data_IF_533634530585
#
_entry.id   IF_533634530585
#
_cell.length_a   1.000
_cell.length_b   1.000
_cell.length_c   1.000
_cell.angle_alpha   90.00
_cell.angle_beta   90.00
_cell.angle_gamma   90.00
#
_symmetry.space_group_name_H-M   'P 1'
#
loop_
_entity.id
_entity.type
_entity.pdbx_description
1 polymer ?
#
# COMPACT_ATOMS: atom_id res chain seq x y z
N UNK A 1 6.09 4.83 11.17
CA UNK A 1 4.53 4.87 11.76
C UNK A 1 3.99 3.94 12.68
N UNK A 2 3.47 4.91 13.65
CA UNK A 2 2.89 4.08 14.78
C UNK A 2 1.69 3.71 14.26
N UNK A 3 1.17 2.53 15.14
CA UNK A 3 -0.03 1.95 14.36
C UNK A 3 -1.53 2.84 14.67
N UNK A 4 -1.49 3.98 15.62
CA UNK A 4 -2.21 4.78 15.88
C UNK A 4 -1.61 5.74 14.26
N UNK A 5 -1.24 6.24 14.17
CA UNK A 5 -1.01 7.26 12.47
C UNK A 5 -1.66 6.22 11.77
N UNK A 6 -1.36 4.95 11.25
CA UNK A 6 -2.37 4.24 10.39
C UNK A 6 -3.51 4.33 10.59
N UNK A 7 -3.86 3.73 11.55
CA UNK A 7 -5.86 4.01 12.03
C UNK A 7 -6.11 5.48 12.00
N UNK A 8 -5.16 6.64 12.11
CA UNK A 8 -5.96 7.58 11.26
C UNK A 8 -6.43 7.68 10.34
N UNK A 9 -4.95 7.43 9.36
CA UNK A 9 -4.96 7.18 7.78
C UNK A 9 -6.37 6.59 7.22
N UNK A 10 -6.54 5.62 7.79
CA UNK A 10 -7.68 4.52 7.48
C UNK A 10 -8.79 5.37 7.67
N UNK A 11 -9.40 5.30 8.47
CA UNK A 11 -10.43 6.28 9.08
C UNK A 11 -10.76 7.69 8.13
N UNK A 12 -9.54 8.88 8.10
CA UNK A 12 -10.13 9.63 6.66
C UNK A 12 -10.06 9.38 5.53
N UNK A 13 -9.39 8.25 5.36
CA UNK A 13 -9.32 7.32 4.19
C UNK A 13 -11.40 6.85 3.48
N UNK A 14 -11.79 6.55 4.87
CA UNK A 14 -12.84 5.79 5.04
C UNK A 14 -13.57 7.08 5.17
N UNK A 15 -13.54 8.02 5.50
CA UNK A 15 -14.50 9.05 5.30
C UNK A 15 -15.04 9.95 4.16
N UNK A 16 -13.91 9.51 3.32
CA UNK A 16 -14.32 9.95 1.79
C UNK A 16 -15.04 8.97 1.06
N UNK A 17 -15.00 7.95 1.66
CA UNK A 17 -15.63 7.12 1.11
C UNK A 17 -17.09 6.52 1.56
N UNK A 18 -17.53 6.84 2.85
CA UNK A 18 -18.25 6.93 3.60
C UNK A 18 -19.74 6.83 2.66
N UNK A 19 -19.78 7.51 1.72
CA UNK A 19 -21.48 7.86 0.89
C UNK A 19 -21.15 6.84 -0.19
N UNK A 20 -20.19 6.22 -0.18
CA UNK A 20 -20.04 5.14 -1.79
C UNK A 20 -20.56 3.79 -1.54
N UNK A 21 -21.05 3.02 -2.21
CA UNK A 21 -22.00 1.76 -2.26
C UNK A 21 -20.73 0.82 -1.90
N UNK A 22 -20.15 0.21 -0.84
CA UNK A 22 -18.85 -0.59 -0.56
C UNK A 22 -20.06 -2.44 -0.77
N UNK A 23 -19.26 -2.75 -1.04
CA UNK A 23 -19.61 -4.09 -1.56
C UNK A 23 -19.49 -4.96 0.31
N UNK A 24 -20.56 -5.57 0.41
CA UNK A 24 -20.63 -6.15 1.86
C UNK A 24 -20.28 -7.61 1.62
N UNK A 25 -20.30 -8.28 0.54
CA UNK A 25 -20.44 -9.65 0.17
C UNK A 25 -18.86 -9.68 0.02
N UNK A 26 -18.32 -8.53 -0.60
CA UNK A 26 -16.79 -8.67 -0.72
C UNK A 26 -16.34 -8.61 0.72
N UNK A 27 -16.58 -7.66 1.59
CA UNK A 27 -16.15 -7.74 2.98
C UNK A 27 -16.62 -8.81 3.93
N UNK A 28 -17.45 -9.64 3.34
CA UNK A 28 -17.74 -10.95 4.15
C UNK A 28 -16.56 -11.91 3.75
N UNK A 29 -16.20 -12.03 2.22
CA UNK A 29 -14.83 -13.30 1.69
C UNK A 29 -13.96 -12.67 2.37
N UNK A 30 -13.86 -11.27 2.56
CA UNK A 30 -12.16 -10.72 3.02
C UNK A 30 -11.83 -10.87 4.46
N UNK A 31 -13.38 -10.60 5.85
CA UNK A 31 -13.35 -11.12 6.70
C UNK A 31 -13.45 -12.18 7.31
N UNK A 32 -13.78 -13.11 6.38
CA UNK A 32 -14.19 -14.70 6.52
C UNK A 32 -15.65 -14.87 7.67
N UNK A 33 -17.00 -14.12 7.63
CA UNK A 33 -17.74 -13.94 8.08
C UNK A 33 -19.13 -13.57 6.92
N UNK A 34 -20.11 -13.70 7.11
CA UNK A 34 -21.50 -13.81 6.63
C UNK A 34 -21.20 -11.94 5.83
N UNK A 35 -22.01 -12.28 5.06
CA UNK A 35 -21.88 -10.68 4.80
C UNK A 35 -23.18 -9.59 5.19
N UNK A 36 -24.59 -10.18 5.53
CA UNK A 36 -24.57 -9.67 6.83
C UNK A 36 -24.31 -9.26 8.22
N UNK A 37 -23.03 -9.68 8.56
CA UNK A 37 -22.61 -9.38 9.88
C UNK A 37 -21.72 -8.34 9.30
N UNK A 38 -21.11 -8.49 8.13
CA UNK A 38 -20.24 -7.38 7.58
C UNK A 38 -20.26 -6.40 7.24
N UNK A 39 -22.09 -5.92 6.91
CA UNK A 39 -22.93 -5.47 6.82
C UNK A 39 -23.11 -4.80 7.99
N UNK A 40 -23.67 -5.21 9.05
CA UNK A 40 -23.59 -5.33 10.22
C UNK A 40 -22.62 -3.79 11.27
N UNK A 41 -21.72 -4.60 11.27
CA UNK A 41 -20.18 -4.25 11.34
C UNK A 41 -20.26 -2.93 10.93
N UNK A 42 -20.37 -2.73 9.41
CA UNK A 42 -20.45 -1.04 8.58
C UNK A 42 -21.00 -0.27 8.89
N UNK A 43 -22.09 -0.85 9.50
CA UNK A 43 -23.24 0.51 10.15
C UNK A 43 -22.90 0.65 11.39
N UNK A 44 -22.05 -0.12 12.12
CA UNK A 44 -21.81 0.17 13.83
C UNK A 44 -20.62 0.95 13.75
N UNK A 45 -19.20 1.15 12.81
CA UNK A 45 -18.51 1.66 12.34
C UNK A 45 -18.46 2.70 12.05
N UNK A 46 -19.73 3.27 11.04
CA UNK A 46 -20.50 4.46 11.06
C UNK A 46 -20.90 4.95 12.01
N UNK A 47 -21.62 4.52 12.85
CA UNK A 47 -22.24 4.88 13.62
C UNK A 47 -21.20 5.21 14.89
N UNK A 48 -20.20 4.90 15.37
CA UNK A 48 -19.08 4.81 15.96
C UNK A 48 -18.29 6.06 15.60
N UNK A 49 -17.79 6.40 14.29
CA UNK A 49 -17.25 7.20 13.69
C UNK A 49 -17.92 8.94 13.97
N UNK A 50 -19.16 8.78 13.98
CA UNK A 50 -20.25 9.81 13.98
C UNK A 50 -19.98 10.29 15.19
N UNK A 51 -19.86 9.34 16.39
CA UNK A 51 -20.09 9.77 17.52
C UNK A 51 -19.06 10.52 18.41
N UNK A 52 -17.42 10.44 17.61
CA UNK A 52 -16.00 10.77 18.02
C UNK A 52 -15.50 9.59 18.47
N UNK A 53 -15.74 8.69 18.65
CA UNK A 53 -15.42 7.19 19.26
C UNK A 53 -14.39 6.67 18.40
N UNK A 54 -12.91 5.89 18.76
CA UNK A 54 -12.08 5.41 17.80
C UNK A 54 -12.62 3.98 17.38
N UNK A 55 -12.05 3.76 16.57
CA UNK A 55 -12.18 2.29 15.88
C UNK A 55 -11.50 0.95 17.09
N UNK A 56 -12.35 0.12 17.08
CA UNK A 56 -12.14 -0.93 17.87
C UNK A 56 -10.81 -1.83 16.76
N UNK A 57 -10.08 -2.93 17.37
CA UNK A 57 -9.55 -4.02 16.88
C UNK A 57 -10.03 -4.52 15.65
N UNK A 58 -11.58 -4.88 15.50
CA UNK A 58 -12.15 -5.61 14.56
C UNK A 58 -12.53 -4.43 13.36
N UNK A 59 -12.59 -3.18 14.08
CA UNK A 59 -13.20 -2.15 12.97
C UNK A 59 -11.73 -1.65 12.28
N UNK A 60 -10.66 -1.65 12.58
CA UNK A 60 -9.62 -1.49 11.48
C UNK A 60 -9.27 -2.63 10.60
N UNK A 61 -9.31 -4.05 10.92
CA UNK A 61 -9.56 -5.34 9.95
C UNK A 61 -10.43 -4.40 8.63
N UNK A 62 -12.01 -4.56 9.40
CA UNK A 62 -12.92 -3.81 8.64
C UNK A 62 -12.42 -2.61 7.74
N UNK A 63 -12.15 -1.37 8.15
CA UNK A 63 -11.38 -0.42 7.04
C UNK A 63 -10.25 -0.68 6.37
N UNK A 64 -9.38 -1.81 6.37
CA UNK A 64 -8.27 -2.40 5.63
C UNK A 64 -9.26 -3.49 4.34
N UNK A 65 -10.22 -4.15 4.92
CA UNK A 65 -10.70 -4.70 3.86
C UNK A 65 -11.59 -3.59 2.91
N UNK A 66 -12.31 -2.81 3.12
CA UNK A 66 -13.01 -1.72 2.76
C UNK A 66 -11.98 -1.37 1.96
N UNK A 67 -10.45 -0.92 2.29
CA UNK A 67 -9.53 -0.08 1.51
C UNK A 67 -8.74 -1.45 -0.17
N UNK A 68 -9.35 -2.54 0.56
CA UNK A 68 -8.87 -3.66 -1.12
C UNK A 68 -10.14 -3.59 -2.01
N UNK A 69 -10.79 -2.27 -1.88
CA UNK A 69 -12.38 -2.18 -2.29
C UNK A 69 -11.65 -0.99 -3.60
N UNK A 70 -10.69 -0.43 -2.99
CA UNK A 70 -10.26 0.94 -3.34
C UNK A 70 -10.71 1.36 -5.26
N UNK A 71 -10.61 -0.09 -5.84
CA UNK A 71 -10.28 0.20 -7.21
C UNK A 71 -12.44 0.26 -7.69
N UNK A 72 -13.19 0.28 -6.55
CA UNK A 72 -14.29 0.39 -7.16
C UNK A 72 -15.22 1.39 -6.36
N UNK A 73 -14.01 2.26 -5.65
CA UNK A 73 -14.52 3.49 -4.33
C UNK A 73 -14.52 4.68 -5.87
N UNK A 74 -15.08 5.72 -4.78
CA UNK A 74 -14.11 6.96 -5.87
C UNK A 74 -13.03 7.22 -5.85
N UNK A 75 -12.00 8.18 -7.01
CA UNK A 75 -10.78 8.30 -6.12
C UNK A 75 -11.07 9.20 -5.20
N UNK A 76 -9.55 8.70 -4.31
CA UNK A 76 -8.98 9.23 -3.40
C UNK A 76 -8.76 11.28 -3.80
N UNK A 77 -9.42 11.84 -2.70
CA UNK A 77 -8.96 13.43 -2.72
C UNK A 77 -7.32 13.46 -2.16
N UNK A 78 -6.03 13.65 -2.30
CA UNK A 78 -5.29 13.87 -1.46
C UNK A 78 -5.45 15.33 -0.74
N UNK A 79 -6.23 16.49 -1.95
CA UNK A 79 -6.06 18.21 -1.07
C UNK A 79 -6.57 17.63 0.63
N UNK A 80 -7.60 16.99 0.38
CA UNK A 80 -9.01 16.89 1.35
C UNK A 80 -8.10 15.54 2.57
N UNK A 81 -7.48 14.54 2.04
CA UNK A 81 -6.52 13.68 2.93
C UNK A 81 -5.80 14.85 3.52
N UNK A 82 -4.98 15.41 2.78
CA UNK A 82 -3.88 16.20 3.39
C UNK A 82 -4.54 17.39 4.62
N UNK A 83 -5.44 17.47 4.59
CA UNK A 83 -6.32 18.59 5.14
C UNK A 83 -6.55 18.11 6.45
N UNK A 84 -7.33 16.89 6.67
CA UNK A 84 -7.40 15.61 7.49
C UNK A 84 -6.67 15.17 8.32
N UNK A 85 -5.29 15.29 7.79
CA UNK A 85 -3.98 15.00 8.43
C UNK A 85 -3.34 15.58 8.91
N UNK A 86 -3.29 16.76 8.56
CA UNK A 86 -2.40 18.10 9.07
C UNK A 86 -0.91 18.25 8.25
N UNK A 87 -1.58 17.97 7.10
CA UNK A 87 -0.13 17.20 5.70
C UNK A 87 -0.45 17.95 4.65
N UNK A 88 0.98 18.48 3.89
CA UNK A 88 0.51 18.57 2.46
C UNK A 88 0.06 17.08 1.74
N UNK A 89 -0.55 17.85 0.52
CA UNK A 89 -1.04 16.80 -0.19
C UNK A 89 0.03 16.11 -0.72
N UNK A 90 1.13 15.97 -1.14
CA UNK A 90 2.04 15.00 -1.88
C UNK A 90 2.68 14.30 -0.36
N UNK A 91 2.48 14.93 0.58
CA UNK A 91 2.81 13.95 1.69
C UNK A 91 1.89 12.94 1.81
N UNK A 92 0.59 13.47 2.13
CA UNK A 92 -0.63 12.66 2.34
C UNK A 92 -0.45 11.40 1.37
N UNK A 93 -0.53 11.56 -0.18
CA UNK A 93 -0.19 10.63 -1.83
C UNK A 93 0.97 9.55 -1.21
N UNK A 94 1.90 10.12 -0.61
CA UNK A 94 3.31 9.05 -0.68
C UNK A 94 3.18 8.46 0.96
N UNK A 95 2.54 9.11 2.19
CA UNK A 95 1.94 8.40 3.04
C UNK A 95 0.95 7.72 2.58
N UNK A 96 -0.07 7.26 1.94
CA UNK A 96 -1.06 6.57 1.49
C UNK A 96 -0.38 5.23 0.61
N UNK A 97 0.73 5.80 -0.35
CA UNK A 97 1.38 4.75 -1.58
C UNK A 97 2.05 3.44 -0.66
N UNK A 98 2.97 4.36 0.58
CA UNK A 98 3.90 3.54 1.35
C UNK A 98 2.97 2.63 1.92
N UNK A 99 1.71 3.01 2.91
CA UNK A 99 0.64 2.54 3.49
C UNK A 99 0.19 0.78 2.56
N UNK A 100 -0.09 0.87 1.30
CA UNK A 100 -0.53 0.12 0.52
C UNK A 100 0.69 -0.94 0.27
N UNK A 101 1.69 -0.39 -0.23
CA UNK A 101 2.96 -1.36 -0.08
C UNK A 101 3.12 -2.62 0.83
N UNK A 102 2.81 -1.34 1.99
CA UNK A 102 3.32 -2.56 3.08
C UNK A 102 2.07 -3.66 3.34
N UNK A 103 0.68 -3.25 3.13
CA UNK A 103 -0.38 -4.26 3.21
C UNK A 103 -0.06 -5.22 1.88
N UNK A 104 0.29 -4.88 0.98
CA UNK A 104 0.72 -6.04 0.03
C UNK A 104 1.58 -6.83 0.18
N UNK A 105 2.65 -5.90 1.15
CA UNK A 105 3.71 -6.98 1.77
C UNK A 105 3.30 -8.24 2.90
N UNK A 106 2.57 -8.00 3.69
CA UNK A 106 2.04 -8.19 4.86
C UNK A 106 1.18 -9.97 4.25
N UNK A 107 0.62 -9.27 2.78
CA UNK A 107 -0.29 -10.59 2.49
C UNK A 107 0.40 -11.12 1.28
N UNK A 108 1.18 -11.15 1.33
CA UNK A 108 2.58 -12.35 0.15
C UNK A 108 2.61 -13.80 1.10
N UNK A 109 1.71 -14.45 0.49
CA UNK A 109 1.87 -15.87 1.98
C UNK A 109 3.42 -16.31 1.43
N UNK A 110 3.92 -16.79 2.65
CA UNK A 110 4.69 -17.70 2.54
C UNK A 110 5.67 -18.65 1.72
N UNK A 111 5.22 -18.03 0.50
CA UNK A 111 5.73 -19.06 -0.44
C UNK A 111 7.16 -19.10 -1.19
N UNK A 112 7.81 -17.55 -0.76
CA UNK A 112 8.91 -17.50 -1.64
C UNK A 112 10.24 -17.87 -0.82
N UNK A 113 10.04 -17.85 0.31
CA UNK A 113 11.41 -18.07 1.67
C UNK A 113 11.61 -19.69 1.60
N UNK A 114 10.19 -20.17 0.62
CA UNK A 114 11.26 -21.90 0.99
C UNK A 114 11.66 -22.09 -0.56
N UNK A 115 11.38 -21.39 -1.41
CA UNK A 115 12.05 -21.83 -2.83
C UNK A 115 13.43 -21.40 -2.80
N UNK A 116 14.15 -20.78 -2.10
CA UNK A 116 15.11 -19.92 -1.61
C UNK A 116 16.29 -20.43 -1.22
N UNK A 117 15.67 -21.19 -0.48
CA UNK A 117 16.29 -22.47 0.62
C UNK A 117 16.67 -23.39 0.07
N UNK A 118 16.38 -23.49 -1.26
CA UNK A 118 16.76 -25.27 -2.23
C UNK A 118 17.88 -24.75 -3.77
N UNK A 119 18.48 -24.04 -3.01
CA UNK A 119 20.06 -23.58 -3.92
C UNK A 119 20.82 -24.82 -3.45
N UNK A 120 20.75 -25.81 -3.48
CA UNK A 120 22.28 -27.06 -3.78
C UNK A 120 23.29 -26.14 -4.08
N UNK A 121 24.40 -25.74 -3.38
CA UNK A 121 25.80 -25.60 -3.98
C UNK A 121 26.40 -26.35 -4.82
N UNK A 122 26.15 -26.43 -5.62
CA UNK A 122 26.52 -27.38 -6.90
C UNK A 122 28.06 -26.20 -7.20
N UNK A 123 29.43 -26.65 -6.78
CA UNK A 123 30.19 -26.76 -7.33
C UNK A 123 30.73 -28.03 -7.90
N UNK A 124 30.98 -27.66 -9.23
CA UNK A 124 32.67 -28.24 -9.31
C UNK A 124 33.29 -27.31 -10.61
N UNK A 125 34.46 -27.15 -10.53
CA UNK A 125 35.31 -27.09 -11.24
C UNK A 125 35.35 -26.71 -13.08
N UNK A 126 36.17 -26.01 -13.16
CA UNK A 126 37.18 -25.97 -14.68
C UNK A 126 36.25 -25.95 -15.87
N UNK A 127 36.34 -24.87 -16.94
CA UNK A 127 37.57 -25.05 -18.32
C UNK A 127 37.04 -23.50 -19.10
N UNK A 128 38.29 -23.45 -19.50
CA UNK A 128 38.55 -21.92 -20.19
C UNK A 128 37.74 -22.06 -21.71
N UNK A 129 37.58 -20.67 -22.14
CA UNK A 129 38.33 -20.43 -23.37
C UNK A 129 37.26 -19.28 -23.93
N UNK A 130 38.80 -18.40 -24.38
CA UNK A 130 38.67 -17.42 -25.77
C UNK A 130 37.26 -16.79 -25.58
N UNK A 131 37.28 -15.05 -26.13
CA UNK A 131 37.24 -14.44 -27.16
C UNK A 131 36.10 -14.54 -28.01
N UNK A 132 35.47 -13.50 -27.88
CA UNK A 132 34.93 -12.52 -29.58
C UNK A 132 34.22 -11.24 -29.19
N UNK A 133 34.66 -10.54 -29.63
CA UNK A 133 34.25 -8.94 -30.23
C UNK A 133 33.19 -8.57 -30.88
N UNK A 134 32.15 -7.94 -30.46
CA UNK A 134 30.72 -7.60 -31.34
C UNK A 134 30.53 -6.24 -30.64
N UNK A 135 30.51 -5.15 -31.66
CA UNK A 135 30.30 -4.01 -31.92
C UNK A 135 28.63 -4.29 -32.37
N UNK A 136 27.67 -3.30 -31.97
CA UNK A 136 26.75 -1.94 -32.69
C UNK A 136 25.83 -1.57 -31.95
N UNK A 137 25.88 -0.30 -32.29
CA UNK A 137 24.21 0.55 -31.70
C UNK A 137 22.99 0.05 -32.20
N UNK A 138 22.42 0.39 -31.15
CA UNK A 138 20.86 1.38 -31.94
C UNK A 138 19.97 1.07 -30.51
N UNK A 139 19.88 2.77 -30.25
CA UNK A 139 18.74 3.41 -29.69
C UNK A 139 17.78 2.84 -29.21
N UNK A 140 17.13 3.27 -27.76
CA UNK A 140 15.67 3.02 -27.60
C UNK A 140 15.88 3.90 -26.27
N UNK A 141 15.08 5.37 -26.56
CA UNK A 141 14.48 6.27 -26.05
C UNK A 141 13.87 5.97 -24.55
N UNK A 142 14.82 5.67 -22.88
CA UNK A 142 14.39 5.41 -21.85
C UNK A 142 14.08 6.60 -21.16
N UNK A 143 12.88 6.95 -21.39
CA UNK A 143 12.16 8.24 -20.28
C UNK A 143 12.78 7.75 -18.92
N UNK A 144 14.07 8.07 -18.23
CA UNK A 144 14.49 7.77 -16.93
C UNK A 144 14.21 8.87 -16.55
N UNK A 145 13.26 9.24 -15.56
CA UNK A 145 13.64 9.97 -14.23
C UNK A 145 15.31 10.07 -13.92
N UNK A 146 15.63 11.56 -13.75
CA UNK A 146 16.87 11.13 -13.40
C UNK A 146 16.93 10.66 -11.45
N UNK A 147 17.53 9.04 -12.23
CA UNK A 147 18.20 8.96 -10.55
C UNK A 147 19.62 9.57 -10.73
N UNK A 148 19.34 10.24 -9.57
CA UNK A 148 21.02 11.07 -9.15
C UNK A 148 20.99 9.96 -7.94
N UNK A 149 22.60 9.02 -8.13
CA UNK A 149 23.01 8.53 -7.52
C UNK A 149 23.85 9.12 -5.85
N UNK A 150 23.55 10.36 -6.02
CA UNK A 150 23.77 11.43 -5.01
C UNK A 150 22.30 11.30 -4.15
N UNK A 151 22.20 10.69 -3.06
CA UNK A 151 21.38 11.26 -2.08
C UNK A 151 20.98 12.67 -1.93
N UNK A 152 19.49 12.68 -1.89
CA UNK A 152 19.18 14.31 -1.52
C UNK A 152 19.83 15.13 -0.71
N UNK A 153 20.79 15.85 -1.01
CA UNK A 153 21.35 17.42 0.14
C UNK A 153 20.33 17.27 1.03
N UNK A 154 20.65 17.10 2.35
CA UNK A 154 19.54 18.01 3.63
C UNK A 154 19.54 19.71 3.36
N UNK A 155 19.44 20.13 2.35
CA UNK A 155 19.77 22.03 2.78
C UNK A 155 19.27 22.43 1.45
N UNK A 156 17.87 22.04 0.84
CA UNK A 156 17.19 22.74 0.01
C UNK A 156 15.95 23.30 0.25
N UNK A 157 15.77 23.30 1.39
CA UNK A 157 14.75 24.66 2.35
C UNK A 157 15.69 25.60 3.06
N UNK A 158 16.42 26.31 2.84
CA UNK A 158 16.52 28.15 2.80
C UNK A 158 16.94 28.86 1.69
N UNK A 159 15.64 29.40 1.16
CA UNK A 159 15.12 30.57 0.95
C UNK A 159 13.50 30.98 0.05
#
# INVERSE_FOLDING_TARGET
MTRSDNTKLLIVVFKQWRSARIDTNKLGEDLGINPGAAGMRLFRLKARLRAGDGPTHADIALLIAINNQERRLPRLDYTLLGADLEINPGAAAMRWWRYKIRLEEDTRPVEQQEVERRHPRNDPAENSIASEKGTSSKESGVFGWPYNEKGWPDEAWEA
#
